data_IF_343947918514
#
_entry.id   IF_343947918514
#
_cell.length_a   1.000
_cell.length_b   1.000
_cell.length_c   1.000
_cell.angle_alpha   90.00
_cell.angle_beta   90.00
_cell.angle_gamma   90.00
#
_symmetry.space_group_name_H-M   'P 1'
#
loop_
_entity.id
_entity.type
_entity.pdbx_description
1 polymer ?
#
# COMPACT_ATOMS: atom_id res chain seq x y z
N UNK A 1 5.57 4.94 17.06
CA UNK A 1 4.60 4.53 17.03
C UNK A 1 4.04 5.43 15.94
N UNK A 2 3.91 4.51 15.55
CA UNK A 2 3.16 4.65 13.67
C UNK A 2 1.85 5.76 14.13
N UNK A 3 1.30 6.64 13.51
CA UNK A 3 -0.18 7.31 13.28
C UNK A 3 -0.94 6.14 13.23
N UNK A 4 -2.62 6.32 13.87
CA UNK A 4 -3.45 5.49 13.22
C UNK A 4 -4.24 6.15 11.99
N UNK A 5 -3.83 6.92 11.13
CA UNK A 5 -4.41 6.98 10.40
C UNK A 5 -3.57 5.95 8.98
N UNK A 6 -2.36 5.93 8.92
CA UNK A 6 -1.08 5.37 8.17
C UNK A 6 -1.41 4.11 8.60
N UNK A 7 -1.85 3.21 9.60
CA UNK A 7 -2.37 1.82 10.18
C UNK A 7 -3.48 1.85 9.54
N UNK A 8 -4.58 2.38 9.88
CA UNK A 8 -5.45 2.19 8.87
C UNK A 8 -5.51 2.17 7.09
N UNK A 9 -4.63 2.76 6.64
CA UNK A 9 -4.14 3.24 5.18
C UNK A 9 -3.91 1.90 4.65
N UNK A 10 -2.50 0.73 5.89
CA UNK A 10 -1.89 -0.22 5.41
C UNK A 10 -3.26 -1.40 5.39
N UNK A 11 -3.84 -1.23 6.68
CA UNK A 11 -4.83 -2.06 6.86
C UNK A 11 -5.96 -2.68 5.38
N UNK A 12 -6.37 -1.36 5.05
CA UNK A 12 -7.45 -1.23 3.97
C UNK A 12 -6.51 -1.63 2.72
N UNK A 13 -5.38 -1.37 2.61
CA UNK A 13 -4.56 -1.94 1.22
C UNK A 13 -4.47 -3.36 1.03
N UNK A 14 -4.13 -3.98 2.29
CA UNK A 14 -4.16 -5.19 2.65
C UNK A 14 -5.50 -6.18 2.55
N UNK A 15 -6.59 -5.91 2.91
CA UNK A 15 -8.12 -5.96 2.53
C UNK A 15 -7.78 -6.00 0.86
N UNK A 16 -7.69 -4.90 0.75
CA UNK A 16 -7.91 -5.19 -1.48
C UNK A 16 -6.67 -6.13 -1.86
N UNK A 17 -5.98 -6.35 -1.52
CA UNK A 17 -5.23 -7.68 -2.33
C UNK A 17 -5.61 -8.89 -1.43
N UNK A 18 -6.51 -8.84 -0.23
CA UNK A 18 -6.59 -10.12 0.08
C UNK A 18 -8.10 -10.66 -0.71
N UNK A 19 -8.63 -9.86 -1.23
CA UNK A 19 -9.97 -10.30 -1.95
C UNK A 19 -9.31 -10.71 -3.45
N UNK A 20 -10.13 -11.82 -3.88
CA UNK A 20 -10.16 -13.02 -4.67
C UNK A 20 -10.78 -12.38 -6.48
N UNK A 21 -11.13 -11.45 -5.65
CA UNK A 21 -12.27 -10.59 -7.48
C UNK A 21 -11.42 -9.58 -7.68
N UNK A 22 -10.80 -9.04 -9.03
CA UNK A 22 -10.33 -8.34 -9.59
C UNK A 22 -8.90 -7.63 -9.00
N UNK A 23 -8.00 -8.93 -8.84
CA UNK A 23 -6.71 -8.94 -7.99
C UNK A 23 -6.00 -7.62 -8.82
N UNK A 24 -5.62 -7.30 -10.51
CA UNK A 24 -5.20 -6.67 -10.65
C UNK A 24 -5.58 -5.13 -10.60
N UNK A 25 -6.66 -4.83 -10.79
CA UNK A 25 -7.52 -3.88 -10.24
C UNK A 25 -7.54 -3.59 -8.61
N UNK A 26 -7.24 -4.44 -7.94
CA UNK A 26 -7.06 -4.19 -6.54
C UNK A 26 -5.19 -3.84 -5.83
N UNK A 27 -4.72 -4.65 -6.35
CA UNK A 27 -3.31 -4.23 -6.38
C UNK A 27 -2.99 -2.85 -6.94
N UNK A 28 -3.51 -2.09 -7.87
CA UNK A 28 -3.48 -0.90 -8.14
C UNK A 28 -4.44 0.03 -7.37
N UNK A 29 -5.38 -0.26 -6.98
CA UNK A 29 -6.05 0.71 -5.87
C UNK A 29 -5.27 0.45 -4.29
N UNK A 30 -4.30 -0.71 -4.28
CA UNK A 30 -3.58 -0.81 -3.03
C UNK A 30 -2.26 0.46 -3.11
N UNK A 31 -1.54 0.25 -4.40
CA UNK A 31 -0.59 1.16 -4.70
C UNK A 31 -1.02 2.35 -4.28
N UNK A 32 -1.95 2.88 -5.00
CA UNK A 32 -2.34 4.84 -4.93
C UNK A 32 -2.73 4.96 -3.81
N UNK A 33 -3.56 3.84 -2.63
CA UNK A 33 -3.65 4.30 -1.84
C UNK A 33 -2.36 4.32 -0.57
N UNK A 34 -1.40 3.26 -0.96
CA UNK A 34 -0.36 3.07 -0.18
C UNK A 34 0.66 4.85 -0.54
N UNK A 35 0.49 4.61 -1.84
CA UNK A 35 1.31 6.30 -2.37
C UNK A 35 0.66 7.70 -1.73
N UNK A 36 -0.14 7.63 -1.58
CA UNK A 36 -1.09 8.67 -0.76
C UNK A 36 -0.66 8.59 0.47
N UNK A 37 -0.80 7.92 1.13
CA UNK A 37 -0.70 8.02 2.70
C UNK A 37 0.97 8.47 2.73
N UNK A 38 1.79 7.58 1.67
CA UNK A 38 3.31 7.95 1.89
C UNK A 38 3.56 9.36 2.08
N UNK A 39 3.24 10.32 1.56
CA UNK A 39 2.94 12.04 1.54
C UNK A 39 2.58 12.49 3.09
N UNK A 40 1.88 11.62 3.98
CA UNK A 40 1.94 12.19 5.60
C UNK A 40 2.88 12.38 5.88
N UNK A 41 2.63 14.13 6.44
CA UNK A 41 3.68 14.95 7.03
C UNK A 41 3.97 14.75 8.40
N UNK A 42 3.12 13.67 9.27
CA UNK A 42 3.01 12.91 10.45
C UNK A 42 3.87 11.56 10.41
N UNK A 43 4.03 11.08 8.84
CA UNK A 43 4.65 9.81 8.77
C UNK A 43 6.10 9.69 9.23
N UNK A 44 6.40 8.86 10.07
CA UNK A 44 8.09 8.71 10.73
C UNK A 44 8.69 7.98 9.55
N UNK A 45 10.10 8.22 9.05
CA UNK A 45 10.84 8.31 7.99
C UNK A 45 10.93 6.72 7.94
N UNK A 46 11.25 5.82 9.07
CA UNK A 46 11.12 4.28 8.75
C UNK A 46 9.90 3.56 8.24
N UNK A 47 8.72 4.33 8.71
CA UNK A 47 7.36 4.17 7.89
C UNK A 47 7.27 3.91 6.59
N UNK A 48 8.12 5.55 6.29
CA UNK A 48 7.85 5.97 4.75
C UNK A 48 8.60 4.88 3.91
N UNK A 49 9.96 4.40 4.40
CA UNK A 49 10.94 3.31 3.70
C UNK A 49 9.91 1.71 3.72
N UNK A 50 9.68 1.67 4.86
CA UNK A 50 8.87 0.42 4.36
C UNK A 50 7.72 0.43 4.01
N UNK A 51 6.90 2.07 3.31
CA UNK A 51 5.49 1.46 2.45
C UNK A 51 6.12 1.85 0.89
N UNK A 52 7.21 2.53 0.59
CA UNK A 52 7.85 2.43 -0.32
C UNK A 52 8.27 1.22 -0.41
N UNK A 53 8.84 -0.10 0.03
CA UNK A 53 9.53 -0.99 0.04
C UNK A 53 8.05 -1.88 -0.26
N UNK A 54 6.99 -1.61 0.11
CA UNK A 54 5.59 -2.50 -0.35
C UNK A 54 5.00 -2.03 -1.46
N UNK A 55 5.38 -0.44 -2.03
CA UNK A 55 4.94 -0.58 -3.05
C UNK A 55 5.26 -0.92 -4.23
N UNK A 56 7.21 -0.86 -3.96
CA UNK A 56 7.62 -1.57 -5.06
C UNK A 56 7.45 -3.11 -5.05
N UNK A 57 6.68 -3.65 -4.02
CA UNK A 57 6.76 -5.14 -4.51
C UNK A 57 5.46 -5.40 -4.97
N UNK A 58 4.22 -4.53 -4.71
CA UNK A 58 3.04 -4.60 -5.32
C UNK A 58 2.86 -4.45 -7.02
N UNK A 59 3.80 -3.36 -7.32
CA UNK A 59 4.27 -3.49 -8.43
C UNK A 59 4.82 -4.35 -9.55
N UNK A 60 5.75 -5.18 -8.51
CA UNK A 60 6.06 -6.36 -9.00
C UNK A 60 5.20 -7.42 -9.32
N UNK A 61 4.61 -7.40 -8.25
CA UNK A 61 2.96 -8.15 -8.22
C UNK A 61 2.26 -8.25 -9.39
N UNK A 62 1.78 -6.49 -9.78
CA UNK A 62 1.10 -6.51 -11.01
C UNK A 62 1.54 -6.23 -11.65
N UNK A 63 2.96 -6.55 -12.26
CA UNK A 63 3.39 -6.70 -13.50
C UNK A 63 3.53 -8.35 -13.85
N UNK A 64 3.64 -9.22 -12.77
CA UNK A 64 3.23 -10.40 -13.06
C UNK A 64 2.04 -11.31 -13.37
N UNK A 65 0.93 -10.16 -13.02
CA UNK A 65 -0.39 -10.85 -12.96
C UNK A 65 -0.47 -10.45 -14.55
N UNK A 66 -0.49 -9.06 -14.96
CA UNK A 66 -0.45 -8.84 -16.47
C UNK A 66 -0.01 -9.61 -17.21
#
# INVERSE_FOLDING_TARGET
GVPRNIRKAVDESKEKIQAKDELEVNISSAIYLLDDISNDINMPQHTRTEIWTIISELENLKEKIK
#
